data_IF_112081342878
#
_entry.id   IF_112081342878
#
_cell.length_a   1.000
_cell.length_b   1.000
_cell.length_c   1.000
_cell.angle_alpha   90.00
_cell.angle_beta   90.00
_cell.angle_gamma   90.00
#
_symmetry.space_group_name_H-M   'P 1'
#
loop_
_entity.id
_entity.type
_entity.pdbx_description
1 polymer ?
#
# COMPACT_ATOMS: atom_id res chain seq x y z
N UNK A 1 -20.01 -3.71 -2.33
CA UNK A 1 -19.09 -4.83 -2.67
C UNK A 1 -18.64 -3.85 -4.09
N UNK A 2 -17.41 -3.35 -4.15
CA UNK A 2 -16.96 -3.00 -5.59
C UNK A 2 -16.55 -3.67 -6.77
N UNK A 3 -17.45 -4.31 -7.33
CA UNK A 3 -16.82 -5.38 -7.79
C UNK A 3 -16.40 -5.03 -9.34
N UNK A 4 -15.20 -5.30 -9.83
CA UNK A 4 -14.45 -4.34 -11.01
C UNK A 4 -15.12 -4.81 -12.17
N UNK A 5 -16.32 -5.54 -12.39
CA UNK A 5 -16.93 -5.75 -13.87
C UNK A 5 -16.02 -6.22 -15.28
N UNK A 6 -14.43 -5.99 -14.95
CA UNK A 6 -13.93 -6.29 -16.11
C UNK A 6 -13.93 -7.79 -16.55
N UNK A 7 -13.60 -7.82 -17.71
CA UNK A 7 -13.92 -9.13 -18.65
C UNK A 7 -12.18 -9.38 -18.97
N UNK A 8 -11.50 -8.75 -18.69
CA UNK A 8 -9.98 -8.56 -19.44
C UNK A 8 -9.08 -7.89 -18.29
N UNK A 9 -7.69 -7.73 -18.61
CA UNK A 9 -6.72 -7.88 -17.46
C UNK A 9 -7.29 -6.17 -17.21
N UNK A 10 -7.51 -6.17 -15.46
CA UNK A 10 -7.62 -5.09 -14.83
C UNK A 10 -6.42 -3.90 -15.02
N UNK A 11 -6.59 -2.98 -16.03
CA UNK A 11 -5.43 -1.82 -16.30
C UNK A 11 -5.82 -1.32 -15.16
N UNK A 12 -4.72 -0.32 -15.05
CA UNK A 12 -4.55 0.28 -13.72
C UNK A 12 -5.62 1.81 -14.11
N UNK A 13 -5.05 2.22 -15.79
CA UNK A 13 -6.42 3.11 -15.92
C UNK A 13 -7.71 2.93 -16.67
N UNK A 14 -8.04 1.54 -17.14
CA UNK A 14 -9.44 1.29 -17.45
C UNK A 14 -10.30 0.26 -16.54
N UNK A 15 -9.52 0.14 -15.34
CA UNK A 15 -10.19 -1.07 -13.88
C UNK A 15 -11.29 -0.03 -13.44
N UNK A 16 -12.48 -0.28 -12.82
CA UNK A 16 -13.09 0.81 -12.13
C UNK A 16 -12.79 0.74 -10.81
N UNK A 17 -12.16 -0.53 -10.21
CA UNK A 17 -11.61 -0.47 -9.09
C UNK A 17 -10.55 0.70 -9.22
N UNK A 18 -9.53 0.43 -10.00
CA UNK A 18 -8.19 1.26 -10.16
C UNK A 18 -8.37 2.34 -9.97
N UNK A 19 -9.55 2.81 -10.95
CA UNK A 19 -9.64 4.38 -10.77
C UNK A 19 -10.46 4.57 -9.39
N UNK A 20 -11.33 3.62 -8.67
CA UNK A 20 -11.74 3.93 -7.67
C UNK A 20 -10.59 3.73 -5.99
N UNK A 21 -9.28 3.95 -6.57
CA UNK A 21 -7.97 3.40 -5.69
C UNK A 21 -8.76 1.92 -4.60
N UNK A 22 -8.79 1.25 -5.39
CA UNK A 22 -9.06 -0.56 -4.39
C UNK A 22 -8.35 -1.46 -5.31
N UNK A 23 -7.55 -2.06 -4.79
CA UNK A 23 -7.23 -3.01 -5.22
C UNK A 23 -7.99 -4.50 -5.72
N UNK A 24 -7.95 -4.84 -7.18
CA UNK A 24 -8.46 -6.30 -7.04
C UNK A 24 -8.02 -7.56 -6.53
N UNK A 25 -8.89 -8.18 -6.13
CA UNK A 25 -8.76 -9.48 -5.33
C UNK A 25 -9.51 -10.19 -5.40
N UNK A 26 -9.64 -11.55 -5.14
CA UNK A 26 -10.06 -12.90 -5.50
C UNK A 26 -11.80 -12.31 -5.37
N UNK A 27 -12.25 -11.95 -4.45
CA UNK A 27 -13.41 -12.02 -3.82
C UNK A 27 -14.21 -10.60 -4.93
N UNK A 28 -13.57 -9.28 -5.65
CA UNK A 28 -14.04 -8.44 -5.65
C UNK A 28 -13.70 -8.28 -7.31
N UNK A 29 -12.98 -8.86 -8.33
CA UNK A 29 -12.23 -9.51 -9.56
C UNK A 29 -12.04 -10.44 -9.60
N UNK A 30 -12.67 -11.28 -11.35
CA UNK A 30 -12.61 -12.60 -11.60
C UNK A 30 -11.17 -12.21 -12.38
N UNK A 31 -11.31 -11.43 -13.17
CA UNK A 31 -9.68 -11.12 -14.64
C UNK A 31 -8.83 -10.54 -13.95
N UNK A 32 -8.37 -10.29 -12.38
CA UNK A 32 -7.39 -9.68 -11.85
C UNK A 32 -6.19 -10.60 -11.76
N UNK A 33 -5.81 -10.72 -13.55
CA UNK A 33 -4.77 -11.86 -13.49
C UNK A 33 -3.33 -11.18 -12.57
N UNK A 34 -2.51 -11.52 -12.65
CA UNK A 34 -1.08 -11.40 -12.25
C UNK A 34 -0.49 -10.29 -13.36
N UNK A 35 -1.28 -9.44 -13.68
CA UNK A 35 -0.95 -8.62 -14.83
C UNK A 35 -2.48 -7.43 -14.23
N UNK A 36 -2.05 -6.28 -14.22
CA UNK A 36 -3.31 -5.44 -13.84
C UNK A 36 -3.30 -4.79 -12.08
N UNK A 37 -4.27 -4.47 -11.87
CA UNK A 37 -4.52 -4.00 -10.75
C UNK A 37 -4.61 -4.80 -9.04
N UNK A 38 -3.86 -5.48 -9.20
CA UNK A 38 -4.05 -6.39 -8.05
C UNK A 38 -2.25 -5.87 -7.50
N UNK A 39 -2.37 -6.56 -6.42
CA UNK A 39 -1.15 -6.59 -5.68
C UNK A 39 -0.43 -7.90 -6.15
N UNK A 40 1.19 -7.15 -5.99
CA UNK A 40 1.91 -8.21 -7.15
C UNK A 40 3.50 -7.58 -5.74
N UNK A 41 4.28 -9.22 -5.74
CA UNK A 41 5.18 -8.73 -5.01
C UNK A 41 6.39 -9.10 -6.28
N UNK A 42 6.77 -7.89 -6.99
CA UNK A 42 7.95 -8.26 -7.88
C UNK A 42 9.13 -8.93 -7.49
N UNK A 43 9.28 -9.81 -8.44
CA UNK A 43 11.11 -11.02 -8.17
C UNK A 43 12.08 -9.16 -8.32
N UNK A 44 13.23 -9.79 -8.42
CA UNK A 44 14.64 -8.61 -8.23
C UNK A 44 14.39 -7.41 -7.33
N UNK A 45 13.92 -7.65 -6.02
CA UNK A 45 14.00 -6.57 -4.82
C UNK A 45 15.10 -7.30 -4.29
N UNK A 46 16.29 -6.27 -4.07
CA UNK A 46 17.60 -6.75 -3.25
C UNK A 46 17.27 -5.75 -2.58
N UNK A 47 18.32 -6.19 -0.51
CA UNK A 47 18.49 -5.69 0.13
C UNK A 47 19.78 -5.18 -0.07
N UNK A 48 20.65 -3.94 -0.23
CA UNK A 48 21.85 -3.61 0.14
C UNK A 48 22.23 -2.98 1.40
N UNK A 49 24.05 -2.54 1.44
CA UNK A 49 24.30 -1.81 2.73
C UNK A 49 25.20 -0.79 1.48
N UNK A 50 24.67 0.34 2.19
CA UNK A 50 25.45 1.59 2.41
C UNK A 50 26.13 2.26 2.99
N UNK A 51 26.58 3.12 2.74
CA UNK A 51 27.60 3.91 3.91
C UNK A 51 25.98 4.57 5.30
N UNK A 52 24.95 5.18 4.73
CA UNK A 52 23.99 5.53 5.83
C UNK A 52 23.36 4.08 6.31
N UNK A 53 23.50 3.26 6.06
CA UNK A 53 22.67 2.03 6.22
C UNK A 53 21.77 1.06 5.00
N UNK A 54 20.84 0.50 5.42
CA UNK A 54 20.38 -0.52 4.46
C UNK A 54 19.18 0.16 3.23
N UNK A 55 19.19 -0.24 1.82
CA UNK A 55 18.63 0.44 0.67
C UNK A 55 18.09 -0.95 0.11
N UNK A 56 16.74 -0.60 -0.24
CA UNK A 56 16.24 -1.61 -1.24
C UNK A 56 16.38 -1.06 -3.18
N UNK A 57 17.07 -1.94 -3.81
CA UNK A 57 16.50 -1.66 -4.93
C UNK A 57 16.08 -3.05 -5.78
N UNK A 58 16.58 -2.54 -6.95
CA UNK A 58 15.47 -3.76 -8.07
C UNK A 58 16.95 -3.89 -9.05
N UNK A 59 16.55 -5.14 -9.38
CA UNK A 59 17.67 -5.68 -10.57
C UNK A 59 17.13 -5.95 -11.93
N UNK A 60 15.23 -5.71 -11.98
CA UNK A 60 14.85 -6.20 -12.94
C UNK A 60 14.14 -4.26 -13.44
N UNK A 61 13.61 -4.38 -14.43
CA UNK A 61 12.55 -3.26 -15.17
C UNK A 61 11.58 -3.05 -14.47
N UNK A 62 11.00 -2.31 -13.90
CA UNK A 62 9.78 -1.95 -13.64
C UNK A 62 9.22 -1.21 -14.46
N UNK A 63 7.60 -1.64 -15.05
CA UNK A 63 7.01 -1.36 -15.90
C UNK A 63 6.23 -0.06 -14.69
N UNK A 64 6.27 1.04 -15.35
CA UNK A 64 4.63 2.12 -15.07
C UNK A 64 3.89 1.83 -14.53
N UNK A 65 3.28 2.40 -13.16
CA UNK A 65 2.23 1.67 -12.82
C UNK A 65 2.45 0.28 -12.07
N UNK A 66 3.34 -0.67 -11.98
CA UNK A 66 3.23 -1.62 -11.11
C UNK A 66 3.81 -1.15 -10.13
N UNK A 67 2.90 -1.93 -9.00
CA UNK A 67 3.27 -2.30 -7.78
C UNK A 67 4.15 -3.25 -7.19
N UNK A 68 5.16 -2.16 -6.30
CA UNK A 68 6.76 -3.00 -5.87
C UNK A 68 6.56 -4.09 -5.18
N UNK A 69 5.93 -3.27 -3.85
CA UNK A 69 6.09 -3.39 -2.20
C UNK A 69 4.81 -3.23 -1.26
N UNK A 70 4.17 -4.05 -0.79
CA UNK A 70 3.40 -2.77 0.53
C UNK A 70 4.35 -2.52 1.59
N UNK A 71 4.43 -1.54 2.53
CA UNK A 71 4.50 -0.98 3.54
C UNK A 71 4.13 -1.59 4.76
N UNK A 72 4.60 -3.17 4.48
CA UNK A 72 4.26 -3.95 6.03
C UNK A 72 4.52 -3.67 7.41
N UNK A 73 4.08 -3.98 8.19
CA UNK A 73 4.07 -3.74 9.68
C UNK A 73 3.58 -3.71 10.65
N UNK A 74 3.30 -3.51 11.64
CA UNK A 74 2.23 -3.80 12.73
C UNK A 74 1.45 -2.49 12.95
N UNK A 75 -0.03 -2.54 12.72
CA UNK A 75 -0.74 -1.29 12.91
C UNK A 75 -0.86 -1.23 14.51
N UNK A 76 -0.52 0.30 14.91
CA UNK A 76 -1.06 1.13 16.20
C UNK A 76 -1.73 2.41 15.78
N UNK A 77 -2.33 2.53 16.58
CA UNK A 77 -3.48 3.75 16.93
C UNK A 77 -2.10 4.78 17.47
N UNK A 78 -0.97 4.42 18.21
CA UNK A 78 -0.14 5.43 18.44
C UNK A 78 0.41 6.56 17.56
N UNK A 79 0.12 8.05 18.21
CA UNK A 79 0.54 9.29 17.37
C UNK A 79 2.35 9.15 17.88
N UNK A 80 3.21 8.97 17.18
CA UNK A 80 4.79 9.24 16.75
C UNK A 80 5.24 10.39 17.25
N UNK A 81 4.30 11.43 16.41
CA UNK A 81 4.60 12.84 16.20
C UNK A 81 4.45 13.16 17.11
N UNK A 82 3.65 12.68 18.08
CA UNK A 82 3.54 13.54 19.58
C UNK A 82 4.16 13.50 20.48
N UNK A 83 5.66 12.17 20.27
CA UNK A 83 6.48 11.76 21.36
C UNK A 83 7.27 12.71 21.64
N UNK A 84 7.67 13.18 22.99
CA UNK A 84 8.76 13.78 23.43
C UNK A 84 9.74 13.77 22.66
N UNK A 85 10.04 12.22 22.73
CA UNK A 85 11.74 12.03 22.44
C UNK A 85 11.09 10.75 20.99
N UNK A 86 11.96 11.19 19.66
CA UNK A 86 11.22 9.73 18.57
C UNK A 86 11.89 8.76 19.17
N UNK A 87 10.30 8.29 19.10
CA UNK A 87 10.85 6.66 19.46
C UNK A 87 10.20 5.82 18.06
N UNK A 88 10.86 5.80 16.76
CA UNK A 88 10.22 5.19 15.65
C UNK A 88 10.63 6.22 14.05
N UNK A 89 11.63 5.82 13.41
CA UNK A 89 11.73 6.45 12.16
C UNK A 89 11.18 5.71 11.23
N UNK A 90 10.30 4.31 11.13
CA UNK A 90 9.73 3.68 10.14
C UNK A 90 7.86 3.67 10.04
N UNK A 91 7.60 4.98 10.41
CA UNK A 91 6.07 4.80 11.05
C UNK A 91 5.87 5.80 9.74
N UNK A 92 4.60 5.26 9.00
CA UNK A 92 3.92 5.63 7.70
C UNK A 92 2.42 6.05 8.97
N UNK A 93 1.79 7.21 8.20
CA UNK A 93 0.90 7.51 9.09
C UNK A 93 -0.31 6.97 7.78
N UNK A 94 -1.52 6.32 8.22
CA UNK A 94 -2.88 5.48 7.81
C UNK A 94 -3.60 7.20 7.96
N UNK A 95 -3.91 7.72 6.30
CA UNK A 95 -5.21 8.74 6.32
C UNK A 95 -6.62 7.55 5.72
N UNK A 96 -7.41 7.20 6.95
CA UNK A 96 -8.91 7.15 6.61
C UNK A 96 -9.41 7.52 5.08
N UNK A 97 -10.21 6.92 4.19
CA UNK A 97 -10.78 7.78 3.41
C UNK A 97 -11.95 8.13 4.06
N UNK A 98 -12.27 9.61 4.39
CA UNK A 98 -13.08 10.75 4.07
C UNK A 98 -14.38 9.66 3.51
N UNK A 99 -15.64 9.52 4.35
CA UNK A 99 -16.64 8.66 4.08
C UNK A 99 -17.46 9.86 3.97
N UNK A 100 -18.12 9.84 3.11
CA UNK A 100 -19.16 11.90 2.51
C UNK A 100 -20.51 10.83 3.14
N UNK A 101 -20.77 11.06 4.11
CA UNK A 101 -22.18 12.00 4.34
C UNK A 101 -22.03 12.27 6.45
N UNK A 102 -22.23 13.56 6.29
CA UNK A 102 -22.81 14.29 7.74
C UNK A 102 -22.04 13.74 8.86
N UNK A 103 -21.38 15.18 9.26
CA UNK A 103 -20.77 15.34 10.34
C UNK A 103 -20.39 14.52 11.69
N UNK A 104 -19.11 13.98 11.65
CA UNK A 104 -18.82 13.27 12.81
C UNK A 104 -17.30 13.82 13.09
N UNK A 105 -16.81 14.63 13.77
CA UNK A 105 -15.53 15.09 13.96
C UNK A 105 -15.25 13.94 14.57
N UNK A 106 -13.81 13.20 14.07
CA UNK A 106 -12.59 12.30 14.77
C UNK A 106 -11.57 11.98 14.27
N UNK A 107 -10.32 12.81 13.69
CA UNK A 107 -9.05 12.34 13.43
C UNK A 107 -8.52 11.27 14.05
N UNK A 108 -8.76 9.68 13.73
CA UNK A 108 -7.95 8.73 13.87
C UNK A 108 -6.58 8.84 12.81
N UNK A 109 -5.82 9.06 13.64
CA UNK A 109 -4.55 8.59 12.76
C UNK A 109 -3.87 7.41 13.40
N UNK A 110 -3.40 5.87 12.95
CA UNK A 110 -3.19 5.03 12.56
C UNK A 110 -1.51 4.82 12.03
N UNK A 111 -0.79 4.50 12.57
CA UNK A 111 0.89 4.58 12.30
C UNK A 111 1.30 3.00 12.55
N UNK A 112 2.27 2.64 11.77
CA UNK A 112 2.75 1.30 11.81
C UNK A 112 3.98 1.41 12.50
N UNK A 113 4.59 0.33 12.97
CA UNK A 113 5.87 -0.34 13.32
C UNK A 113 6.38 -1.68 12.92
N UNK A 114 7.36 -1.61 12.69
CA UNK A 114 7.87 -3.40 11.82
C UNK A 114 8.12 -3.73 13.36
N UNK A 115 8.04 -5.03 13.77
CA UNK A 115 8.36 -5.79 15.01
C UNK A 115 10.36 -6.80 14.48
N UNK A 116 11.04 -6.29 15.27
CA UNK A 116 11.98 -7.31 14.98
C UNK A 116 12.32 -8.57 14.96
N UNK A 117 12.24 -9.43 13.61
CA UNK A 117 12.39 -10.91 13.57
C UNK A 117 13.71 -10.80 14.53
#
# INVERSE_FOLDING_TARGET
MDWCGCDTICRPDGCPNALGSIFCARNNCLNGSDRGNRLRTVSGLHLARGNIGYSVFTSEDIESGSIVAEYAGVLTTHDYRKDRKRTSNYTIGLAARSSRKENFNDGGYSSWKRGHC
#
